data_IF_231107503899
#
_entry.id   IF_231107503899
#
_cell.length_a   1.000
_cell.length_b   1.000
_cell.length_c   1.000
_cell.angle_alpha   90.00
_cell.angle_beta   90.00
_cell.angle_gamma   90.00
#
_symmetry.space_group_name_H-M   'P 1'
#
loop_
_entity.id
_entity.type
_entity.pdbx_description
1 polymer ?
#
# COMPACT_ATOMS: atom_id res chain seq x y z
N UNK A 1 11.15 9.43 -3.32
CA UNK A 1 11.63 10.18 -2.68
C UNK A 1 11.89 11.61 -3.79
N UNK A 2 10.88 12.53 -3.58
CA UNK A 2 11.21 13.82 -4.17
C UNK A 2 12.16 14.55 -4.05
N UNK A 3 13.54 15.48 -4.72
CA UNK A 3 14.75 15.76 -4.13
C UNK A 3 14.13 17.27 -3.93
N UNK A 4 14.67 17.93 -2.78
CA UNK A 4 14.03 19.36 -2.69
C UNK A 4 13.90 20.96 -4.22
N UNK A 5 14.63 20.53 -4.55
CA UNK A 5 13.97 21.35 -6.48
C UNK A 5 12.84 21.21 -7.15
N UNK A 6 12.73 19.54 -6.82
CA UNK A 6 11.48 19.14 -7.44
C UNK A 6 10.15 19.33 -6.50
N UNK A 7 10.60 19.46 -5.47
CA UNK A 7 9.29 19.90 -4.31
C UNK A 7 8.90 21.32 -4.25
N UNK A 8 10.02 22.00 -5.01
CA UNK A 8 9.58 23.32 -5.22
C UNK A 8 8.97 23.94 -6.46
N UNK A 9 9.22 22.99 -7.16
CA UNK A 9 8.37 22.78 -9.10
C UNK A 9 6.94 22.26 -8.77
N UNK A 10 6.76 21.44 -8.00
CA UNK A 10 5.48 20.92 -7.16
C UNK A 10 4.26 21.93 -6.68
N UNK A 11 5.10 22.70 -5.66
CA UNK A 11 4.48 23.56 -4.80
C UNK A 11 4.21 24.86 -5.91
N UNK A 12 4.78 25.32 -6.86
CA UNK A 12 4.57 26.07 -7.60
C UNK A 12 3.41 25.96 -8.94
N UNK A 13 3.67 24.30 -9.26
CA UNK A 13 2.43 24.18 -10.33
C UNK A 13 0.70 23.57 -9.14
N UNK A 14 1.05 23.44 -7.83
CA UNK A 14 0.13 23.71 -7.10
C UNK A 14 -0.67 24.92 -6.60
N UNK A 15 -0.06 26.13 -6.63
CA UNK A 15 -0.04 27.63 -6.40
C UNK A 15 -0.68 28.15 -7.89
N UNK A 16 0.40 27.54 -9.21
CA UNK A 16 -0.27 28.65 -10.06
C UNK A 16 -1.32 28.00 -10.72
N UNK A 17 -1.31 26.93 -10.77
CA UNK A 17 -1.89 25.85 -11.34
C UNK A 17 -1.47 25.61 -12.87
N UNK A 18 -0.67 25.86 -12.97
CA UNK A 18 -0.25 25.76 -14.54
C UNK A 18 1.34 24.61 -14.13
N UNK A 19 1.25 24.10 -15.32
CA UNK A 19 2.51 23.11 -15.71
C UNK A 19 3.10 23.36 -16.96
N UNK A 20 4.68 23.13 -16.95
CA UNK A 20 5.30 23.13 -17.66
C UNK A 20 5.85 21.75 -18.67
N UNK A 21 5.62 21.28 -20.20
CA UNK A 21 6.12 20.12 -20.46
C UNK A 21 7.47 19.93 -19.88
N UNK A 22 7.90 18.76 -20.21
CA UNK A 22 8.97 18.12 -20.18
C UNK A 22 9.85 18.69 -22.06
N UNK A 23 11.09 19.55 -21.87
CA UNK A 23 11.34 19.85 -23.19
C UNK A 23 10.66 21.19 -23.77
N UNK A 24 9.82 21.57 -23.13
CA UNK A 24 8.80 22.93 -23.71
C UNK A 24 9.22 24.07 -23.11
N UNK A 25 9.26 25.44 -23.19
CA UNK A 25 8.87 26.72 -22.79
C UNK A 25 7.64 27.49 -22.38
N UNK A 26 6.47 26.50 -22.99
CA UNK A 26 5.44 27.06 -22.37
C UNK A 26 4.45 26.41 -21.62
N UNK A 27 4.15 27.48 -20.42
CA UNK A 27 3.61 27.03 -19.45
C UNK A 27 1.84 26.56 -19.94
N UNK A 28 1.15 25.81 -19.41
CA UNK A 28 -0.05 25.12 -19.88
C UNK A 28 -1.03 25.18 -18.13
N UNK A 29 -2.25 26.00 -18.44
CA UNK A 29 -3.22 25.92 -17.11
C UNK A 29 -3.78 24.83 -17.00
N UNK A 30 -3.62 24.11 -15.90
CA UNK A 30 -4.67 22.97 -15.26
C UNK A 30 -5.35 22.99 -14.78
N UNK A 31 -6.34 22.63 -14.61
CA UNK A 31 -7.20 22.19 -14.11
C UNK A 31 -7.57 20.75 -13.20
N UNK A 32 -6.90 20.45 -12.03
CA UNK A 32 -7.10 19.24 -11.53
C UNK A 32 -7.11 19.02 -9.86
N UNK A 33 -7.66 17.57 -9.59
CA UNK A 33 -7.77 17.75 -8.17
C UNK A 33 -6.43 17.04 -7.72
N UNK A 34 -5.77 17.33 -6.95
CA UNK A 34 -4.29 16.65 -6.66
C UNK A 34 -4.40 15.71 -5.00
N UNK A 35 -3.92 14.56 -5.61
CA UNK A 35 -4.06 13.61 -4.20
C UNK A 35 -2.45 12.96 -4.00
N UNK A 36 -2.43 13.36 -2.66
CA UNK A 36 -0.71 13.08 -2.60
C UNK A 36 -0.73 11.77 -1.37
N UNK A 37 0.23 10.73 -1.39
CA UNK A 37 0.19 9.70 -0.82
C UNK A 37 1.83 9.36 -0.10
N UNK A 38 1.81 9.01 0.62
CA UNK A 38 2.95 8.69 1.32
C UNK A 38 2.77 8.02 3.02
N UNK A 39 4.00 7.31 3.01
CA UNK A 39 4.13 6.17 4.15
C UNK A 39 5.45 6.82 4.97
N UNK A 40 5.38 7.89 4.78
CA UNK A 40 6.92 8.26 5.93
C UNK A 40 5.68 9.87 6.83
N UNK A 41 6.34 9.67 8.20
CA UNK A 41 6.08 10.84 9.04
C UNK A 41 6.48 12.15 8.46
N UNK A 42 5.85 12.84 7.54
CA UNK A 42 6.25 13.85 6.93
C UNK A 42 6.47 15.31 8.04
N UNK A 43 6.55 15.44 9.05
CA UNK A 43 6.71 16.74 10.06
C UNK A 43 8.16 16.09 10.41
N UNK A 44 8.47 14.61 10.84
CA UNK A 44 10.11 14.16 11.34
C UNK A 44 10.65 14.46 10.11
N UNK A 45 10.12 14.31 8.56
CA UNK A 45 10.81 14.52 7.21
C UNK A 45 10.94 16.40 7.10
N UNK A 46 10.49 17.06 7.68
CA UNK A 46 10.32 18.29 7.68
C UNK A 46 11.67 19.12 8.29
N UNK A 47 11.86 18.11 10.11
CA UNK A 47 12.40 18.90 10.70
C UNK A 47 14.16 17.99 10.38
N UNK A 48 14.14 17.37 9.66
CA UNK A 48 15.27 16.96 9.28
C UNK A 48 15.40 17.27 7.98
N UNK A 49 14.77 18.45 7.65
CA UNK A 49 15.17 19.02 6.29
C UNK A 49 15.02 18.43 4.97
N UNK A 50 14.10 17.35 4.72
CA UNK A 50 13.87 16.36 3.40
C UNK A 50 12.41 16.93 2.81
N UNK A 51 11.97 17.39 3.67
CA UNK A 51 10.84 17.92 2.95
C UNK A 51 10.55 19.41 3.33
N UNK A 52 9.75 19.96 2.38
CA UNK A 52 9.71 21.77 2.73
C UNK A 52 7.88 21.63 3.24
N UNK A 53 8.15 22.07 4.72
CA UNK A 53 7.04 22.90 5.46
C UNK A 53 5.92 23.78 4.48
N UNK A 54 6.47 24.50 3.09
CA UNK A 54 5.28 25.09 2.35
C UNK A 54 4.06 24.11 1.61
N UNK A 55 5.59 23.13 1.71
CA UNK A 55 4.59 22.04 0.41
C UNK A 55 3.73 21.21 1.53
N UNK A 56 4.35 20.64 2.63
CA UNK A 56 3.35 20.35 3.46
C UNK A 56 1.91 20.81 3.52
N UNK A 57 1.89 22.25 3.96
CA UNK A 57 0.68 23.27 4.03
C UNK A 57 -0.21 23.20 3.06
N UNK A 58 0.12 23.33 1.84
CA UNK A 58 -0.49 23.16 0.23
C UNK A 58 -1.05 21.57 0.31
N UNK A 59 -0.29 20.95 0.69
CA UNK A 59 -1.23 18.84 0.28
C UNK A 59 -1.71 18.87 1.63
N UNK A 60 -1.61 19.12 2.80
CA UNK A 60 -2.29 18.43 4.26
C UNK A 60 -3.61 19.53 4.21
N UNK A 61 -3.99 19.85 3.43
CA UNK A 61 -5.66 20.31 3.86
C UNK A 61 -6.47 19.49 4.42
N UNK A 62 -6.56 18.16 3.46
CA UNK A 62 -7.49 17.19 3.74
C UNK A 62 -6.18 15.59 4.10
N UNK A 63 -6.31 15.44 5.40
CA UNK A 63 -5.06 14.79 6.03
C UNK A 63 -6.54 12.90 6.16
N UNK A 64 -5.48 12.18 5.41
CA UNK A 64 -6.71 11.39 5.16
C UNK A 64 -5.61 9.67 6.07
N UNK A 65 -5.88 9.19 7.08
CA UNK A 65 -4.76 8.12 7.96
C UNK A 65 -5.43 6.87 7.80
N UNK A 66 -4.85 6.35 6.50
CA UNK A 66 -5.41 4.66 6.38
C UNK A 66 -5.24 4.10 7.19
N UNK A 67 -5.32 3.21 7.73
CA UNK A 67 -5.52 2.19 8.82
C UNK A 67 -4.08 0.39 8.59
N UNK A 68 -3.30 0.67 8.80
CA UNK A 68 -2.50 -0.81 8.61
C UNK A 68 -3.44 -1.99 8.82
N UNK A 69 -3.11 -2.95 8.70
CA UNK A 69 -3.39 -4.09 8.53
C UNK A 69 -3.36 -4.84 9.62
N UNK A 70 -2.54 -4.78 10.63
CA UNK A 70 -2.28 -4.70 12.09
C UNK A 70 -3.48 -4.05 12.55
N UNK A 71 -3.82 -3.27 12.26
CA UNK A 71 -4.95 -2.13 13.11
C UNK A 71 -5.95 -2.23 12.74
N UNK A 72 -6.66 -3.25 11.45
CA UNK A 72 -7.52 -4.05 11.22
C UNK A 72 -7.81 -5.78 10.71
N UNK A 73 -7.35 -6.63 11.83
CA UNK A 73 -6.85 -7.67 11.44
C UNK A 73 -8.33 -8.47 11.30
N UNK A 74 -9.40 -7.93 11.91
CA UNK A 74 -10.76 -9.00 11.53
C UNK A 74 -10.78 -8.89 9.81
N UNK A 75 -10.21 -8.27 9.10
CA UNK A 75 -10.69 -7.47 7.64
C UNK A 75 -9.75 -9.18 6.82
N UNK A 76 -8.58 -9.67 7.71
CA UNK A 76 -7.60 -10.84 7.18
C UNK A 76 -8.34 -11.61 6.25
N UNK A 77 -9.61 -12.36 7.08
CA UNK A 77 -10.13 -13.84 6.37
C UNK A 77 -11.15 -13.21 5.35
N UNK A 78 -11.19 -11.85 4.85
CA UNK A 78 -11.86 -11.37 4.13
C UNK A 78 -11.48 -10.94 2.96
N UNK A 79 -9.87 -10.79 3.07
CA UNK A 79 -8.91 -10.24 2.34
C UNK A 79 -8.02 -11.73 2.04
N UNK A 80 -7.92 -13.06 2.36
CA UNK A 80 -7.30 -14.03 2.30
C UNK A 80 -8.75 -14.65 1.12
N UNK A 81 -9.68 -14.57 1.93
CA UNK A 81 -10.73 -15.76 0.34
C UNK A 81 -11.07 -14.98 -0.51
N UNK A 82 -10.87 -13.06 -0.70
CA UNK A 82 -10.64 -12.45 -2.00
C UNK A 82 -8.95 -12.73 -2.65
N UNK A 83 -8.40 -12.98 -2.27
CA UNK A 83 -6.99 -13.30 -2.69
C UNK A 83 -6.78 -15.03 -3.50
N UNK A 84 -7.81 -15.75 -2.48
CA UNK A 84 -7.61 -16.70 -2.85
C UNK A 84 -8.48 -17.12 -4.25
N UNK A 85 -9.56 -16.55 -3.95
CA UNK A 85 -10.78 -16.17 -5.78
C UNK A 85 -9.88 -15.95 -6.22
N UNK A 86 -8.90 -14.90 -6.38
CA UNK A 86 -8.58 -13.80 -7.23
C UNK A 86 -7.01 -14.78 -8.16
N UNK A 87 -6.07 -15.07 -7.37
CA UNK A 87 -5.65 -16.15 -7.91
C UNK A 87 -5.75 -17.47 -8.42
N UNK A 88 -6.63 -18.27 -7.97
CA UNK A 88 -7.67 -19.15 -8.30
C UNK A 88 -7.89 -18.90 -10.20
N UNK A 89 -8.67 -17.34 -10.08
CA UNK A 89 -8.98 -17.32 -11.46
C UNK A 89 -8.07 -16.82 -12.28
N UNK A 90 -6.93 -16.24 -11.80
CA UNK A 90 -5.51 -15.43 -12.77
C UNK A 90 -4.43 -16.99 -13.37
N UNK A 91 -5.02 -18.01 -12.29
CA UNK A 91 -4.12 -19.35 -12.89
C UNK A 91 -4.97 -20.61 -13.42
N UNK A 92 -6.30 -20.15 -13.11
CA UNK A 92 -7.46 -21.26 -14.35
C UNK A 92 -7.52 -22.35 -13.19
N UNK A 93 -7.28 -22.33 -12.09
CA UNK A 93 -7.13 -22.87 -11.05
C UNK A 93 -8.39 -23.46 -9.93
N UNK A 94 -8.35 -24.38 -9.53
CA UNK A 94 -9.48 -24.49 -8.39
C UNK A 94 -8.92 -24.04 -6.96
N UNK A 95 -10.09 -23.13 -6.15
CA UNK A 95 -9.41 -22.46 -4.87
C UNK A 95 -9.68 -23.26 -3.82
N UNK A 96 -8.16 -23.02 -3.59
CA UNK A 96 -8.37 -23.61 -2.48
C UNK A 96 -8.90 -23.13 -1.42
N UNK A 97 -9.31 -23.52 -0.06
CA UNK A 97 -9.53 -23.02 1.31
C UNK A 97 -8.63 -23.61 2.09
N UNK A 98 -8.70 -22.39 3.51
CA UNK A 98 -7.99 -22.12 4.59
C UNK A 98 -9.16 -22.67 5.49
N UNK A 99 -8.43 -23.71 6.37
CA UNK A 99 -9.18 -23.67 7.80
C UNK A 99 -9.11 -22.71 8.83
N UNK A 100 -10.03 -22.96 9.70
CA UNK A 100 -10.14 -21.45 10.45
C UNK A 100 -9.51 -21.02 11.59
N UNK A 101 -7.89 -22.59 11.75
CA UNK A 101 -6.89 -22.52 12.38
C UNK A 101 -6.22 -21.67 11.85
N UNK A 102 -5.76 -21.88 10.56
CA UNK A 102 -4.52 -21.22 9.58
C UNK A 102 -5.05 -19.96 9.75
N UNK A 103 -6.72 -19.64 9.46
CA UNK A 103 -6.99 -18.26 9.12
C UNK A 103 -6.59 -17.47 10.72
N UNK A 104 -7.07 -17.82 11.59
CA UNK A 104 -6.83 -17.50 13.29
C UNK A 104 -5.08 -17.31 13.28
N UNK A 105 -4.48 -18.04 12.71
CA UNK A 105 -2.83 -18.16 13.28
C UNK A 105 -2.29 -16.95 12.18
N UNK A 106 -3.17 -16.87 10.86
CA UNK A 106 -2.53 -15.44 10.06
C UNK A 106 -3.09 -14.19 10.39
N UNK A 107 -3.75 -14.60 11.43
CA UNK A 107 -4.83 -13.05 12.09
C UNK A 107 -3.73 -12.67 13.16
N UNK A 108 -3.10 -13.59 14.16
CA UNK A 108 -1.93 -13.18 14.94
C UNK A 108 -0.70 -12.70 14.22
N UNK A 109 -0.35 -12.81 13.12
CA UNK A 109 1.20 -12.55 12.48
C UNK A 109 0.89 -11.00 12.56
N UNK A 110 2.36 -10.60 12.51
CA UNK A 110 2.56 -8.57 12.40
C UNK A 110 3.14 -8.56 10.67
N UNK A 111 2.19 -7.79 10.45
CA UNK A 111 1.94 -7.77 9.01
C UNK A 111 2.66 -6.51 8.25
N UNK A 112 3.92 -6.31 8.83
CA UNK A 112 4.74 -5.24 8.42
C UNK A 112 4.39 -4.51 6.94
N UNK A 113 4.65 -5.46 6.14
CA UNK A 113 4.17 -5.23 4.74
C UNK A 113 3.05 -4.77 4.18
N UNK A 114 1.66 -5.02 5.01
CA UNK A 114 0.59 -4.94 5.12
C UNK A 114 -0.23 -5.71 4.25
N UNK A 115 -1.12 -4.93 2.98
CA UNK A 115 -2.46 -6.10 2.16
C UNK A 115 -0.78 -6.49 1.19
N UNK A 116 0.36 -6.19 1.01
CA UNK A 116 0.98 -6.37 0.00
C UNK A 116 1.62 -7.74 0.60
N UNK A 117 1.85 -7.97 1.88
CA UNK A 117 2.90 -8.89 1.94
C UNK A 117 1.87 -10.37 2.47
N UNK A 118 0.15 -9.92 2.84
CA UNK A 118 -0.37 -11.00 3.26
C UNK A 118 -0.60 -11.55 1.85
N UNK A 119 -1.01 -11.02 0.53
CA UNK A 119 -1.10 -11.35 -0.64
C UNK A 119 -0.04 -11.98 -0.90
N UNK A 120 0.92 -12.27 -0.70
CA UNK A 120 2.23 -12.86 -1.03
C UNK A 120 2.76 -14.26 -0.39
N UNK A 121 1.99 -13.79 0.86
CA UNK A 121 2.03 -14.93 1.74
C UNK A 121 0.86 -16.10 1.20
N UNK A 122 -0.57 -15.58 1.46
CA UNK A 122 -1.53 -16.22 0.39
C UNK A 122 -1.22 -16.99 -0.77
N UNK A 123 -0.91 -16.41 -1.52
CA UNK A 123 0.15 -16.57 -2.69
C UNK A 123 1.08 -17.96 -2.45
N UNK A 124 1.91 -17.85 -1.88
CA UNK A 124 3.14 -18.86 -1.87
C UNK A 124 2.26 -19.85 -0.78
N UNK A 125 1.16 -19.91 0.37
CA UNK A 125 0.56 -21.04 0.83
C UNK A 125 -0.29 -21.67 -0.36
N UNK A 126 -0.65 -21.19 -1.60
CA UNK A 126 -1.14 -21.75 -2.70
C UNK A 126 -0.24 -22.70 -3.23
N UNK A 127 0.65 -21.89 -3.64
CA UNK A 127 1.64 -22.97 -4.24
C UNK A 127 2.19 -24.12 -3.33
N UNK A 128 2.54 -23.85 -2.59
CA UNK A 128 3.36 -24.74 -1.57
C UNK A 128 2.26 -25.96 -0.66
N UNK A 129 1.17 -25.88 -0.04
CA UNK A 129 0.45 -25.71 0.74
C UNK A 129 -0.42 -26.92 0.16
N UNK A 130 -1.15 -27.74 0.86
CA UNK A 130 -2.08 -28.94 0.56
C UNK A 130 -3.31 -28.31 -0.24
N UNK A 131 -4.66 -29.28 -0.70
CA UNK A 131 -5.77 -29.06 -1.20
C UNK A 131 -6.40 -27.54 -0.22
N UNK A 132 -6.09 -28.37 1.00
CA UNK A 132 -6.86 -27.43 2.44
C UNK A 132 -5.91 -27.11 2.62
N UNK A 133 -5.44 -25.84 3.03
CA UNK A 133 -4.83 -24.65 3.77
C UNK A 133 -4.68 -25.11 4.98
N UNK A 134 -4.07 -25.82 5.80
CA UNK A 134 -3.98 -26.09 7.15
C UNK A 134 -2.86 -25.13 8.16
N UNK A 135 -3.33 -25.21 9.53
CA UNK A 135 -2.29 -24.46 10.33
C UNK A 135 -0.95 -24.93 10.05
N UNK A 136 -0.39 -26.21 9.99
CA UNK A 136 0.88 -26.93 9.53
C UNK A 136 1.93 -25.90 8.44
N UNK A 137 0.93 -25.95 6.94
CA UNK A 137 1.07 -25.31 6.18
C UNK A 137 1.22 -23.84 6.86
N UNK A 138 0.52 -23.13 7.52
CA UNK A 138 1.23 -21.69 7.93
C UNK A 138 2.46 -21.88 8.57
N UNK A 139 2.24 -22.55 9.41
CA UNK A 139 3.76 -22.73 10.36
C UNK A 139 4.96 -22.93 9.02
N UNK A 140 5.02 -23.56 8.19
CA UNK A 140 5.77 -23.92 7.41
C UNK A 140 6.15 -23.10 6.33
N UNK A 141 5.60 -22.20 6.25
CA UNK A 141 5.54 -21.76 4.52
C UNK A 141 5.03 -20.15 4.88
N UNK A 142 4.27 -19.73 5.61
CA UNK A 142 4.15 -18.34 5.89
C UNK A 142 5.20 -17.72 6.76
N UNK A 143 6.23 -18.28 7.27
CA UNK A 143 7.17 -17.53 7.99
C UNK A 143 8.44 -16.73 6.50
N UNK A 144 8.76 -15.65 6.84
CA UNK A 144 10.03 -14.84 6.16
C UNK A 144 10.96 -15.80 5.99
#
# INVERSE_FOLDING_TARGET
>A
DMSLPAQAKVLRALQESMITRVGADKDIKVDVRVIAATNKDLRKEIEEGRFREDLYHRLAVILIKVQSLNDRRDDIPLLIHHFTKKIAEENGSAQKIFSPEAIDLLKQYDWTGNIRELRNVVERLIILGSKEISKSDVELFASK
#
